data_IF_375243670270
#
_entry.id   IF_375243670270
#
_cell.length_a   1.000
_cell.length_b   1.000
_cell.length_c   1.000
_cell.angle_alpha   90.00
_cell.angle_beta   90.00
_cell.angle_gamma   90.00
#
_symmetry.space_group_name_H-M   'P 1'
#
loop_
_entity.id
_entity.type
_entity.pdbx_description
1 polymer ?
#
# COMPACT_ATOMS: atom_id res chain seq x y z
N UNK A 1 -0.16 -3.47 -28.81
CA UNK A 1 -0.15 -3.30 -27.10
C UNK A 1 -0.45 -4.75 -26.01
N UNK A 2 0.43 -4.70 -24.93
CA UNK A 2 -0.13 -6.09 -24.32
C UNK A 2 -0.46 -5.84 -23.46
N UNK A 3 -1.83 -6.44 -22.88
CA UNK A 3 -2.91 -5.91 -22.07
C UNK A 3 -2.12 -6.19 -20.85
N UNK A 4 -1.79 -5.53 -20.00
CA UNK A 4 -1.60 -6.14 -18.19
C UNK A 4 -3.32 -6.82 -18.05
N UNK A 5 -2.55 -8.44 -17.19
CA UNK A 5 -3.20 -8.86 -16.56
C UNK A 5 -3.77 -8.68 -15.99
N UNK A 6 -4.99 -7.64 -15.67
CA UNK A 6 -4.90 -7.42 -13.97
C UNK A 6 -6.12 -8.01 -13.47
N UNK A 7 -6.29 -9.24 -13.10
CA UNK A 7 -7.32 -10.24 -12.67
C UNK A 7 -8.07 -9.65 -11.21
N UNK A 8 -7.28 -8.84 -11.23
CA UNK A 8 -8.36 -8.36 -9.41
C UNK A 8 -9.00 -7.14 -9.82
N UNK A 9 -8.70 -6.43 -11.30
CA UNK A 9 -9.28 -5.18 -11.43
C UNK A 9 -11.01 -5.30 -11.18
N UNK A 10 -11.28 -6.11 -11.67
CA UNK A 10 -12.94 -6.83 -11.66
C UNK A 10 -13.61 -6.93 -10.58
N UNK A 11 -12.63 -7.61 -9.40
CA UNK A 11 -13.25 -7.96 -8.13
C UNK A 11 -13.04 -6.91 -6.98
N UNK A 12 -14.12 -7.10 -6.02
CA UNK A 12 -14.59 -5.96 -4.90
C UNK A 12 -13.28 -6.74 -3.70
N UNK A 13 -12.80 -5.84 -2.96
CA UNK A 13 -11.91 -6.02 -1.98
C UNK A 13 -11.98 -7.19 -0.96
N UNK A 14 -13.77 -7.04 -0.61
CA UNK A 14 -14.36 -8.20 0.82
C UNK A 14 -14.33 -9.38 -0.22
N UNK A 15 -14.70 -9.39 -1.66
CA UNK A 15 -14.73 -10.64 -2.49
C UNK A 15 -13.44 -11.12 -3.28
N UNK A 16 -12.24 -10.31 -2.61
CA UNK A 16 -10.82 -11.48 -2.94
C UNK A 16 -10.81 -11.86 -1.58
N UNK A 17 -10.77 -11.40 -0.12
CA UNK A 17 -10.84 -11.61 0.86
C UNK A 17 -11.90 -12.87 1.27
N UNK A 18 -12.93 -13.36 0.62
CA UNK A 18 -13.54 -14.22 1.06
C UNK A 18 -13.23 -15.76 0.25
N UNK A 19 -12.50 -15.47 -1.62
CA UNK A 19 -11.86 -16.05 -2.10
C UNK A 19 -10.41 -16.51 -1.38
N UNK A 20 -9.65 -15.48 -1.04
CA UNK A 20 -8.25 -16.28 -0.25
C UNK A 20 -8.92 -16.79 0.80
N UNK A 21 -9.77 -16.75 2.11
CA UNK A 21 -10.14 -18.01 2.78
C UNK A 21 -11.16 -19.12 2.22
N UNK A 22 -11.39 -18.56 1.44
CA UNK A 22 -12.22 -20.59 0.77
C UNK A 22 -10.59 -21.40 0.64
N UNK A 23 -9.91 -20.79 -0.19
CA UNK A 23 -8.22 -21.19 -0.84
C UNK A 23 -7.43 -21.37 0.58
N UNK A 24 -8.17 -21.27 1.51
CA UNK A 24 -7.07 -21.55 2.89
C UNK A 24 -5.98 -20.61 2.61
N UNK A 25 -5.55 -19.61 1.77
CA UNK A 25 -4.66 -18.82 1.88
C UNK A 25 -3.88 -18.31 3.01
N UNK A 26 -2.60 -18.41 3.48
CA UNK A 26 -2.22 -18.16 4.40
C UNK A 26 -2.14 -16.21 4.91
N UNK A 27 -2.09 -15.91 3.59
CA UNK A 27 -2.20 -14.18 3.60
C UNK A 27 -3.73 -13.55 3.54
N UNK A 28 -4.96 -14.74 3.44
CA UNK A 28 -5.88 -13.86 3.39
C UNK A 28 -6.28 -12.99 4.65
N UNK A 29 -5.37 -13.10 5.81
CA UNK A 29 -5.61 -12.63 7.13
C UNK A 29 -4.52 -11.44 7.45
N UNK A 30 -3.80 -11.38 6.38
CA UNK A 30 -2.67 -10.00 6.29
C UNK A 30 -2.98 -8.81 6.06
N UNK A 31 -2.76 -8.05 7.09
CA UNK A 31 -2.92 -6.51 7.11
C UNK A 31 -2.47 -6.03 5.50
N UNK A 32 -3.45 -5.39 4.83
CA UNK A 32 -3.24 -4.14 3.49
C UNK A 32 -1.62 -3.59 4.01
N UNK A 33 -1.27 -3.58 2.98
CA UNK A 33 -0.24 -2.44 2.93
C UNK A 33 -0.21 -0.88 2.98
N UNK A 34 0.33 -0.23 3.96
CA UNK A 34 -0.51 0.85 4.35
C UNK A 34 0.90 1.79 3.94
N UNK A 35 0.79 3.06 3.70
CA UNK A 35 1.94 3.85 3.00
C UNK A 35 2.52 3.62 1.65
N UNK A 36 4.10 4.37 1.61
CA UNK A 36 4.46 4.39 0.04
C UNK A 36 4.85 2.76 0.11
N UNK A 37 4.88 2.07 -0.82
CA UNK A 37 5.46 0.68 -1.17
C UNK A 37 7.06 0.74 -1.31
N UNK A 38 8.10 0.39 -0.34
CA UNK A 38 9.08 0.31 0.27
C UNK A 38 9.60 1.00 1.51
N UNK A 39 9.10 1.57 1.64
CA UNK A 39 9.16 2.94 3.06
C UNK A 39 9.03 2.29 4.06
N UNK A 40 7.97 0.84 4.53
CA UNK A 40 7.46 0.41 5.31
C UNK A 40 6.80 1.43 6.46
N UNK A 41 6.14 0.56 7.81
CA UNK A 41 5.89 1.65 8.53
C UNK A 41 6.55 2.49 9.27
N UNK A 42 6.98 3.31 8.62
CA UNK A 42 7.31 4.19 9.16
C UNK A 42 7.42 5.89 9.35
N UNK A 43 7.33 6.76 10.07
CA UNK A 43 7.42 7.99 9.93
C UNK A 43 7.78 8.37 8.78
N UNK A 44 6.63 8.98 8.08
CA UNK A 44 6.59 9.69 6.43
C UNK A 44 7.41 11.04 6.54
N UNK A 45 7.28 11.68 7.95
CA UNK A 45 8.10 12.94 7.88
C UNK A 45 9.71 13.05 7.95
N UNK A 46 10.29 12.03 9.01
CA UNK A 46 11.19 11.65 8.94
C UNK A 46 11.72 10.92 7.33
N UNK A 47 11.53 10.27 6.89
CA UNK A 47 11.88 9.82 5.30
C UNK A 47 11.94 10.41 4.57
N UNK A 48 11.29 11.75 4.56
CA UNK A 48 11.24 13.18 3.96
C UNK A 48 12.45 14.03 4.32
N UNK A 49 12.74 14.02 6.00
CA UNK A 49 13.98 14.71 6.12
C UNK A 49 15.21 14.48 5.80
N UNK A 50 15.53 13.04 5.57
CA UNK A 50 16.57 12.91 4.99
C UNK A 50 16.76 13.24 3.04
N UNK A 51 15.69 13.43 2.59
CA UNK A 51 16.22 14.18 1.20
C UNK A 51 15.55 15.53 1.08
N UNK A 52 14.98 16.07 1.98
CA UNK A 52 14.69 17.29 1.22
C UNK A 52 15.13 18.34 3.09
N UNK A 53 16.11 19.44 2.22
CA UNK A 53 16.03 20.07 3.57
C UNK A 53 15.36 21.15 4.31
N UNK A 54 14.57 20.78 5.38
CA UNK A 54 14.10 21.56 6.26
C UNK A 54 14.45 22.86 6.18
N UNK A 55 13.34 23.98 5.38
CA UNK A 55 12.94 25.27 5.38
C UNK A 55 12.14 25.61 5.55
N UNK A 56 11.64 25.67 7.29
CA UNK A 56 10.65 26.55 7.48
C UNK A 56 10.17 28.08 7.18
N UNK A 57 9.04 27.61 6.43
CA UNK A 57 8.18 28.94 5.25
C UNK A 57 7.65 29.62 6.81
N UNK A 58 6.97 30.75 6.54
CA UNK A 58 6.19 31.32 7.65
C UNK A 58 4.69 30.67 7.12
N UNK A 59 4.30 30.21 8.25
CA UNK A 59 3.01 29.71 8.66
C UNK A 59 2.05 31.00 8.54
N UNK A 60 1.63 31.53 8.11
CA UNK A 60 0.38 32.53 7.64
C UNK A 60 -1.13 31.74 8.65
#
# INVERSE_FOLDING_TARGET
MRKACSRLVSLEKPEVRRIAEQLELVTAKKKDSTGICFIGERKFRDFLGRYLPAQPGPIG
#
